data_IF_511555037337
#
_entry.id   IF_511555037337
#
_cell.length_a   1.000
_cell.length_b   1.000
_cell.length_c   1.000
_cell.angle_alpha   90.00
_cell.angle_beta   90.00
_cell.angle_gamma   90.00
#
_symmetry.space_group_name_H-M   'P 1'
#
loop_
_entity.id
_entity.type
_entity.pdbx_description
1 polymer ?
#
# COMPACT_ATOMS: atom_id res chain seq x y z
N UNK A 1 7.68 13.59 -80.27
CA UNK A 1 8.01 14.89 -80.96
C UNK A 1 9.25 15.41 -80.16
N UNK A 2 10.45 15.25 -80.72
CA UNK A 2 11.86 16.45 -80.82
C UNK A 2 11.61 16.94 -79.43
N UNK A 3 13.68 16.66 -79.05
CA UNK A 3 14.48 17.21 -79.05
C UNK A 3 14.27 18.63 -78.16
N UNK A 4 15.43 19.08 -77.40
CA UNK A 4 17.25 19.36 -77.23
C UNK A 4 16.99 19.71 -75.75
N UNK A 5 18.48 19.35 -75.42
CA UNK A 5 19.85 20.33 -75.05
C UNK A 5 19.33 21.35 -74.48
N UNK A 6 20.58 21.71 -73.19
CA UNK A 6 21.47 22.79 -73.01
C UNK A 6 22.33 22.14 -71.29
N UNK A 7 23.41 21.50 -71.20
CA UNK A 7 24.56 22.67 -71.21
C UNK A 7 24.17 22.97 -69.53
N UNK A 8 25.51 23.30 -68.90
CA UNK A 8 26.89 22.52 -68.15
C UNK A 8 27.27 23.28 -66.67
N UNK A 9 28.02 22.52 -66.22
CA UNK A 9 29.54 22.76 -65.38
C UNK A 9 29.52 21.87 -64.13
N UNK A 10 29.84 21.29 -63.76
CA UNK A 10 31.74 21.33 -63.72
C UNK A 10 32.15 21.11 -62.35
N UNK A 11 32.79 19.94 -61.79
CA UNK A 11 33.35 20.00 -60.84
C UNK A 11 34.33 18.68 -60.43
N UNK A 12 35.22 18.14 -61.38
CA UNK A 12 36.06 17.08 -60.76
C UNK A 12 36.95 16.66 -59.53
N UNK A 13 37.43 16.23 -58.65
CA UNK A 13 37.92 15.70 -57.77
C UNK A 13 37.60 14.25 -57.51
N UNK A 14 38.91 13.49 -57.34
CA UNK A 14 39.20 12.07 -57.42
C UNK A 14 38.52 11.60 -55.76
N UNK A 15 37.97 10.55 -55.60
CA UNK A 15 38.34 9.81 -54.60
C UNK A 15 39.81 9.32 -54.13
N UNK A 16 39.73 9.42 -52.94
CA UNK A 16 41.42 8.79 -52.92
C UNK A 16 40.93 6.97 -52.30
N UNK A 17 41.44 6.19 -52.76
CA UNK A 17 41.39 4.86 -52.13
C UNK A 17 42.40 4.48 -50.91
N UNK A 18 42.55 4.35 -49.49
CA UNK A 18 42.85 4.06 -48.40
C UNK A 18 42.59 2.46 -48.14
N UNK A 19 43.68 1.94 -47.35
CA UNK A 19 43.77 0.51 -47.87
C UNK A 19 43.16 -0.12 -46.33
N UNK A 20 42.29 -0.63 -46.56
CA UNK A 20 41.17 -1.83 -45.34
C UNK A 20 42.23 -2.25 -44.55
N UNK A 21 42.61 -1.73 -43.07
CA UNK A 21 43.04 -2.24 -42.06
C UNK A 21 41.56 -3.46 -41.10
N UNK A 22 41.90 -4.36 -41.55
CA UNK A 22 41.01 -5.15 -40.38
C UNK A 22 41.28 -4.98 -39.01
N UNK A 23 40.28 -4.00 -38.32
CA UNK A 23 40.56 -3.61 -37.09
C UNK A 23 39.56 -4.75 -36.52
N UNK A 24 40.30 -6.33 -35.75
CA UNK A 24 39.17 -6.95 -34.87
C UNK A 24 38.43 -6.09 -33.84
N UNK A 25 37.20 -6.17 -33.94
CA UNK A 25 36.46 -5.59 -32.90
C UNK A 25 36.54 -6.61 -31.39
N UNK A 26 37.13 -6.10 -30.46
CA UNK A 26 37.13 -6.98 -29.35
C UNK A 26 35.57 -7.20 -28.57
N UNK A 27 35.19 -8.17 -28.91
CA UNK A 27 34.10 -9.05 -27.59
C UNK A 27 34.68 -9.20 -26.61
N UNK A 28 34.38 -8.18 -26.14
CA UNK A 28 34.07 -8.39 -24.59
C UNK A 28 33.52 -6.89 -24.05
N UNK A 29 32.44 -6.53 -23.83
CA UNK A 29 31.41 -5.99 -22.69
C UNK A 29 30.42 -6.47 -22.62
N UNK A 30 29.93 -7.74 -22.45
CA UNK A 30 28.34 -8.12 -21.71
C UNK A 30 28.65 -6.95 -21.11
N UNK A 31 27.42 -6.02 -20.68
CA UNK A 31 27.30 -5.38 -19.39
C UNK A 31 26.28 -6.18 -18.58
N UNK A 32 27.29 -6.43 -17.72
CA UNK A 32 26.81 -7.31 -16.59
C UNK A 32 25.73 -6.19 -15.81
N UNK A 33 24.68 -5.87 -15.78
CA UNK A 33 23.59 -5.00 -15.40
C UNK A 33 23.06 -6.21 -14.53
N UNK A 34 23.29 -6.10 -13.22
CA UNK A 34 23.18 -6.76 -11.82
C UNK A 34 21.92 -6.34 -11.71
N UNK A 35 20.68 -6.50 -12.17
CA UNK A 35 19.39 -6.38 -12.21
C UNK A 35 19.00 -6.69 -10.91
N UNK A 36 18.79 -5.82 -9.73
CA UNK A 36 18.47 -6.02 -8.01
C UNK A 36 17.07 -7.12 -8.85
N UNK A 37 17.46 -8.39 -8.69
CA UNK A 37 16.30 -9.48 -8.66
C UNK A 37 15.27 -9.57 -7.50
N UNK A 38 14.23 -8.46 -7.42
CA UNK A 38 13.40 -8.79 -6.80
C UNK A 38 13.17 -10.08 -6.65
N UNK A 39 12.37 -10.45 -5.27
CA UNK A 39 12.37 -11.80 -4.74
C UNK A 39 11.30 -12.23 -4.87
N UNK A 40 10.76 -13.43 -5.40
CA UNK A 40 9.49 -14.16 -5.57
C UNK A 40 8.85 -15.24 -5.03
N UNK A 41 7.81 -16.29 -5.17
CA UNK A 41 7.36 -16.87 -4.73
C UNK A 41 7.57 -17.23 -3.01
N UNK A 42 8.29 -18.26 -2.14
CA UNK A 42 8.70 -18.28 -1.15
C UNK A 42 9.28 -17.20 -0.05
N UNK A 43 10.36 -16.70 -1.52
CA UNK A 43 11.42 -15.24 -0.73
C UNK A 43 10.76 -14.38 -0.50
N UNK A 44 9.67 -14.04 -1.94
CA UNK A 44 8.69 -12.63 -2.10
C UNK A 44 7.88 -12.64 -0.09
N UNK A 45 7.39 -14.04 -0.16
CA UNK A 45 6.38 -14.46 0.83
C UNK A 45 7.11 -13.76 2.04
N UNK A 46 8.32 -14.53 2.25
CA UNK A 46 8.68 -14.85 3.53
C UNK A 46 9.22 -12.88 4.14
N UNK A 47 9.75 -12.56 2.89
CA UNK A 47 10.21 -11.19 2.89
C UNK A 47 9.00 -10.28 3.30
N UNK A 48 7.56 -10.09 2.79
CA UNK A 48 6.46 -9.39 2.84
C UNK A 48 5.64 -10.29 4.08
N UNK A 49 5.72 -11.56 4.78
CA UNK A 49 5.72 -11.48 6.48
C UNK A 49 6.54 -10.73 7.25
N UNK A 50 7.86 -10.61 7.46
CA UNK A 50 8.95 -9.94 8.52
C UNK A 50 8.39 -8.72 8.17
N UNK A 51 8.39 -7.84 7.14
CA UNK A 51 7.86 -6.26 6.53
C UNK A 51 6.94 -6.08 7.38
N UNK A 52 5.77 -6.77 7.21
CA UNK A 52 4.48 -6.72 7.98
C UNK A 52 4.26 -6.92 9.96
N UNK A 53 5.01 -7.45 9.98
CA UNK A 53 5.29 -7.66 11.20
C UNK A 53 5.89 -6.97 11.80
N UNK A 54 6.93 -6.32 10.83
CA UNK A 54 7.79 -4.99 11.03
C UNK A 54 7.21 -3.72 11.49
N UNK A 55 5.84 -3.44 10.91
CA UNK A 55 5.07 -2.59 11.00
C UNK A 55 5.51 -1.72 9.71
N UNK A 56 6.14 -2.13 8.25
CA UNK A 56 6.27 -1.72 7.28
C UNK A 56 5.42 -2.46 6.54
N UNK A 57 4.38 -2.13 5.82
CA UNK A 57 3.01 -2.73 5.43
C UNK A 57 3.59 -3.12 4.08
N UNK A 58 3.72 -4.04 4.03
CA UNK A 58 4.23 -4.72 2.23
C UNK A 58 3.13 -4.50 0.99
N UNK A 59 2.37 -4.18 1.57
CA UNK A 59 1.13 -4.47 0.84
C UNK A 59 0.42 -5.91 0.79
N UNK A 60 -0.96 -6.38 -0.37
CA UNK A 60 -1.08 -7.62 -0.21
C UNK A 60 -0.11 -8.64 -0.02
N UNK A 61 -0.02 -9.83 0.69
CA UNK A 61 1.25 -10.68 1.17
C UNK A 61 0.92 -11.84 0.20
N UNK A 62 1.31 -12.11 -1.27
CA UNK A 62 0.75 -12.81 -2.24
C UNK A 62 2.32 -13.34 -2.64
N UNK A 63 3.60 -13.42 -1.86
CA UNK A 63 5.01 -13.98 -2.92
C UNK A 63 5.16 -12.84 -4.11
N UNK A 64 4.53 -12.37 -4.33
CA UNK A 64 4.84 -11.18 -6.00
C UNK A 64 5.44 -9.65 -4.88
N UNK A 65 6.65 -9.81 -4.67
CA UNK A 65 6.76 -8.41 -4.37
C UNK A 65 7.16 -7.33 -5.30
N UNK A 66 6.26 -6.31 -4.73
CA UNK A 66 6.37 -5.11 -5.77
C UNK A 66 6.14 -3.76 -5.54
N UNK A 67 6.03 -2.60 -5.97
CA UNK A 67 6.32 -1.12 -5.49
C UNK A 67 6.05 -1.00 -3.77
N UNK A 68 5.40 -1.44 -3.06
CA UNK A 68 4.47 -1.41 -1.77
C UNK A 68 5.96 -2.62 -0.89
N UNK A 69 6.04 -4.04 -1.27
CA UNK A 69 7.66 -4.40 -0.88
C UNK A 69 8.90 -3.49 -0.74
N UNK A 70 9.09 -2.77 -2.19
CA UNK A 70 9.94 -1.86 -2.07
C UNK A 70 10.14 -0.98 -0.96
N UNK A 71 9.27 -0.22 -1.45
CA UNK A 71 8.40 0.77 -0.14
C UNK A 71 9.08 0.98 1.49
N UNK A 72 8.43 -0.53 1.68
CA UNK A 72 8.51 -1.17 2.90
C UNK A 72 10.26 -1.72 2.92
N UNK A 73 10.86 -2.00 2.40
CA UNK A 73 12.50 -2.56 2.42
C UNK A 73 13.23 -1.13 2.50
N UNK A 74 12.51 -0.10 1.98
CA UNK A 74 13.57 1.28 2.19
C UNK A 74 13.20 2.05 3.33
N UNK A 75 11.77 1.84 4.24
CA UNK A 75 11.29 2.08 5.34
C UNK A 75 12.17 1.27 6.45
N UNK A 76 12.12 0.04 6.07
CA UNK A 76 13.18 -0.81 7.36
C UNK A 76 14.65 -0.66 7.12
N UNK A 77 14.74 -0.40 5.84
CA UNK A 77 16.61 -0.18 5.64
C UNK A 77 16.86 1.26 6.41
N UNK A 78 16.18 2.16 6.62
CA UNK A 78 16.08 4.01 6.94
C UNK A 78 15.96 3.47 8.18
N UNK A 79 15.26 2.71 8.93
CA UNK A 79 15.31 2.71 10.29
C UNK A 79 16.82 2.00 11.08
N UNK A 80 16.89 0.86 10.26
CA UNK A 80 17.88 0.05 10.60
C UNK A 80 19.67 0.90 10.53
N UNK A 81 19.44 1.94 9.21
CA UNK A 81 20.67 2.47 9.23
C UNK A 81 21.60 1.52 7.90
N UNK A 82 20.70 0.86 7.21
CA UNK A 82 20.87 0.54 5.93
C UNK A 82 21.10 1.21 4.82
N UNK A 83 21.91 1.36 3.17
CA UNK A 83 21.55 1.72 2.47
C UNK A 83 20.26 1.59 1.87
N UNK A 84 19.67 2.58 1.27
CA UNK A 84 17.99 2.42 0.69
C UNK A 84 17.99 1.58 -0.15
N UNK A 85 16.87 1.01 -0.03
CA UNK A 85 16.68 -0.77 -0.93
C UNK A 85 17.83 -1.80 -0.80
N UNK A 86 18.36 -1.88 -0.02
CA UNK A 86 19.23 -2.91 0.48
C UNK A 86 18.80 -4.02 0.77
N UNK A 87 17.98 -5.04 -0.25
CA UNK A 87 17.54 -6.22 -0.13
C UNK A 87 18.40 -7.21 0.53
N UNK A 88 19.54 -7.27 0.73
CA UNK A 88 19.94 -8.56 1.20
C UNK A 88 19.94 -7.97 2.73
N UNK A 89 20.45 -6.92 3.55
CA UNK A 89 20.22 -6.51 4.25
C UNK A 89 19.08 -7.38 4.90
N UNK A 90 17.77 -6.59 4.39
CA UNK A 90 16.39 -7.19 4.82
C UNK A 90 16.04 -8.64 4.89
N UNK A 91 16.28 -9.24 3.88
CA UNK A 91 16.35 -10.89 3.14
C UNK A 91 17.02 -11.79 4.72
N UNK A 92 18.00 -10.89 4.92
CA UNK A 92 18.88 -12.07 5.73
C UNK A 92 18.21 -11.69 7.15
N UNK A 93 17.55 -10.72 7.88
CA UNK A 93 16.48 -10.47 8.94
C UNK A 93 15.07 -11.52 8.63
N UNK A 94 14.84 -11.13 7.79
CA UNK A 94 13.92 -12.31 7.32
C UNK A 94 14.18 -13.43 7.37
N UNK A 95 15.22 -14.38 6.67
CA UNK A 95 15.16 -15.65 6.54
C UNK A 95 15.95 -16.26 8.54
N UNK A 96 15.95 -15.42 9.24
CA UNK A 96 16.37 -15.63 10.63
C UNK A 96 14.76 -15.65 11.44
N UNK A 97 14.10 -14.61 11.29
CA UNK A 97 13.12 -14.45 11.56
C UNK A 97 11.42 -14.82 11.39
N UNK A 98 11.50 -15.53 10.06
CA UNK A 98 9.79 -15.53 9.49
C UNK A 98 10.92 -17.46 8.85
N UNK A 99 10.64 -18.30 9.67
CA UNK A 99 10.96 -19.92 9.75
C UNK A 99 9.75 -20.45 8.30
N UNK A 100 8.56 -20.25 8.59
CA UNK A 100 7.43 -21.03 8.10
C UNK A 100 6.80 -19.88 7.48
N UNK A 101 6.50 -19.81 5.87
CA UNK A 101 6.03 -18.75 5.07
C UNK A 101 4.60 -19.00 5.10
N UNK A 102 3.98 -20.43 5.04
CA UNK A 102 2.52 -20.61 5.18
C UNK A 102 2.36 -21.64 6.23
N UNK A 103 0.75 -21.35 6.32
CA UNK A 103 0.30 -22.55 7.67
C UNK A 103 -0.75 -22.99 7.05
N UNK A 104 -1.16 -24.21 7.77
CA UNK A 104 -2.66 -24.89 7.66
C UNK A 104 -3.48 -24.14 8.72
N UNK A 105 -4.60 -23.65 8.83
CA UNK A 105 -5.83 -22.91 9.61
C UNK A 105 -6.87 -23.26 9.37
N UNK A 106 -7.91 -23.64 11.09
CA UNK A 106 -9.25 -23.96 10.13
C UNK A 106 -9.84 -22.21 10.13
N UNK A 107 -10.90 -22.55 8.98
CA UNK A 107 -12.27 -21.66 9.03
C UNK A 107 -12.59 -21.45 10.65
N UNK A 108 -12.89 -20.51 11.15
CA UNK A 108 -13.30 -20.29 12.55
C UNK A 108 -14.49 -19.93 12.66
N UNK A 109 -15.91 -20.72 13.57
CA UNK A 109 -17.36 -20.37 13.65
C UNK A 109 -17.49 -19.10 13.34
N UNK A 110 -16.72 -18.01 14.17
CA UNK A 110 -17.00 -16.86 14.20
C UNK A 110 -17.32 -15.99 12.72
N UNK A 111 -16.45 -16.51 11.72
CA UNK A 111 -16.86 -16.54 10.67
C UNK A 111 -18.18 -16.04 9.89
N UNK A 112 -18.80 -16.86 10.62
CA UNK A 112 -20.76 -16.88 9.82
C UNK A 112 -21.49 -15.89 11.14
N UNK A 113 -20.80 -15.04 11.63
CA UNK A 113 -21.55 -13.88 12.01
C UNK A 113 -20.96 -12.74 10.91
N UNK A 114 -20.01 -13.00 10.54
CA UNK A 114 -19.21 -11.67 9.10
C UNK A 114 -19.31 -11.75 8.24
N UNK A 115 -19.97 -13.29 7.58
CA UNK A 115 -20.10 -13.44 6.38
C UNK A 115 -21.75 -13.48 5.84
N UNK A 116 -22.51 -13.04 5.10
CA UNK A 116 -23.39 -12.59 4.43
C UNK A 116 -22.96 -12.79 2.95
N UNK A 117 -23.92 -13.75 1.97
CA UNK A 117 -23.49 -13.87 0.45
C UNK A 117 -24.18 -12.83 -0.29
N UNK A 118 -25.68 -12.46 0.65
CA UNK A 118 -26.41 -11.41 0.18
C UNK A 118 -25.95 -9.95 -0.23
N UNK A 119 -24.99 -9.43 0.62
CA UNK A 119 -24.67 -8.16 0.43
C UNK A 119 -24.16 -7.47 -0.72
N UNK A 120 -25.35 -6.91 -1.60
CA UNK A 120 -25.02 -6.15 -2.78
C UNK A 120 -23.80 -5.31 -3.24
N UNK A 121 -23.27 -4.99 -4.38
CA UNK A 121 -21.70 -3.98 -4.68
C UNK A 121 -22.64 -3.11 -4.89
N UNK A 122 -23.88 -2.59 -4.92
CA UNK A 122 -24.18 -1.05 -5.36
C UNK A 122 -24.44 -0.15 -4.04
N UNK A 123 -23.72 0.81 -3.59
CA UNK A 123 -23.24 1.58 -2.39
C UNK A 123 -24.71 1.75 -2.06
N UNK A 124 -25.55 2.37 -3.40
CA UNK A 124 -26.97 2.49 -2.95
C UNK A 124 -27.81 1.85 -2.26
N UNK A 125 -27.48 0.21 -2.88
CA UNK A 125 -28.05 -0.95 -2.12
C UNK A 125 -27.78 -1.23 -0.64
N UNK A 126 -26.78 -0.75 0.21
CA UNK A 126 -26.29 -0.87 1.36
C UNK A 126 -26.70 -0.10 2.30
N UNK A 127 -27.86 0.88 2.23
CA UNK A 127 -28.62 0.98 3.26
C UNK A 127 -28.99 0.18 3.71
N UNK A 128 -29.76 0.35 4.89
CA UNK A 128 -31.23 -0.48 5.60
C UNK A 128 -30.66 -1.74 6.05
N UNK A 129 -28.79 -2.54 5.60
CA UNK A 129 -28.18 -3.81 6.25
C UNK A 129 -28.16 -3.82 7.49
N UNK A 130 -28.03 -4.58 8.15
CA UNK A 130 -27.84 -4.75 9.62
C UNK A 130 -26.39 -3.91 9.69
N UNK A 131 -25.21 -4.90 9.09
CA UNK A 131 -23.88 -4.47 8.42
C UNK A 131 -23.44 -4.98 7.03
N UNK A 132 -22.40 -4.29 6.81
CA UNK A 132 -22.11 -4.81 5.40
C UNK A 132 -21.23 -5.85 5.26
N UNK A 133 -21.34 -6.58 6.15
CA UNK A 133 -20.47 -7.86 6.20
C UNK A 133 -19.74 -8.72 4.89
N UNK A 134 -18.85 -9.30 4.87
CA UNK A 134 -18.10 -10.29 3.97
C UNK A 134 -19.07 -11.06 2.95
N UNK A 135 -18.84 -11.32 1.88
CA UNK A 135 -20.01 -12.06 1.02
C UNK A 135 -19.62 -13.03 0.59
N UNK A 136 -17.94 -13.66 1.36
CA UNK A 136 -17.58 -15.17 0.85
C UNK A 136 -16.65 -15.39 2.48
N UNK A 137 -16.49 -16.65 2.94
CA UNK A 137 -15.48 -16.72 3.85
C UNK A 137 -13.94 -16.79 3.10
N UNK A 138 -14.18 -17.02 1.97
CA UNK A 138 -12.84 -16.65 0.99
C UNK A 138 -12.68 -14.88 1.57
N UNK A 139 -13.58 -13.92 1.09
CA UNK A 139 -12.90 -12.83 1.47
C UNK A 139 -12.24 -12.52 2.76
N UNK A 140 -13.36 -13.32 3.44
CA UNK A 140 -12.74 -13.28 5.56
C UNK A 140 -11.87 -13.77 5.71
N UNK A 141 -11.33 -14.62 4.98
CA UNK A 141 -10.03 -16.13 5.60
C UNK A 141 -9.03 -14.91 4.33
N UNK A 142 -9.03 -14.68 3.79
CA UNK A 142 -7.76 -13.12 2.61
C UNK A 142 -7.75 -12.20 3.41
N UNK A 143 -8.46 -11.44 3.92
CA UNK A 143 -8.39 -10.75 4.74
C UNK A 143 -7.85 -10.28 5.98
N UNK A 144 -8.32 -12.02 6.86
CA UNK A 144 -7.45 -12.09 8.07
C UNK A 144 -6.47 -12.48 7.79
N UNK A 145 -5.88 -12.88 6.72
CA UNK A 145 -4.48 -12.95 6.88
C UNK A 145 -3.44 -12.24 5.55
N UNK A 146 -4.05 -11.13 5.62
CA UNK A 146 -3.69 -9.74 4.99
C UNK A 146 -3.15 -9.80 3.55
N UNK A 147 -4.00 -11.16 3.07
CA UNK A 147 -3.83 -11.48 1.76
C UNK A 147 -5.25 -11.27 0.33
N UNK A 148 -4.86 -11.72 -0.56
CA UNK A 148 -6.46 -11.71 -1.36
C UNK A 148 -7.05 -13.25 -1.68
N UNK A 149 -8.19 -13.06 -2.06
CA UNK A 149 -8.90 -14.17 -2.67
C UNK A 149 -7.96 -15.26 -3.91
N UNK A 150 -7.76 -14.60 -4.79
CA UNK A 150 -6.53 -14.95 -6.14
C UNK A 150 -5.61 -15.48 -4.96
N UNK A 151 -4.58 -15.16 -4.00
CA UNK A 151 -3.48 -15.97 -3.65
C UNK A 151 -4.05 -16.88 -2.82
N UNK A 152 -5.05 -16.86 -2.18
CA UNK A 152 -5.54 -18.24 -1.46
C UNK A 152 -6.25 -18.94 -2.38
N UNK A 153 -7.04 -18.96 -3.73
CA UNK A 153 -7.34 -19.75 -4.80
C UNK A 153 -5.79 -20.53 -5.41
N UNK A 154 -4.74 -19.87 -5.57
CA UNK A 154 -3.22 -20.41 -5.83
C UNK A 154 -2.68 -21.37 -4.93
N UNK A 155 -2.79 -21.14 -3.39
CA UNK A 155 -2.49 -22.25 -2.25
C UNK A 155 -3.45 -23.39 -2.49
N UNK A 156 -4.63 -23.13 -2.85
CA UNK A 156 -5.35 -24.35 -1.94
C UNK A 156 -6.21 -24.84 -3.28
N UNK A 157 -6.28 -24.15 -4.73
CA UNK A 157 -7.09 -24.58 -5.37
C UNK A 157 -8.87 -23.94 -5.19
N UNK A 158 -9.10 -23.60 -6.47
CA UNK A 158 -10.20 -22.45 -6.77
C UNK A 158 -11.38 -23.19 -6.21
N UNK A 159 -11.83 -25.13 -6.40
CA UNK A 159 -12.84 -25.40 -6.17
C UNK A 159 -12.58 -25.83 -4.47
N UNK A 160 -11.42 -25.74 -4.09
CA UNK A 160 -11.76 -25.41 -2.10
C UNK A 160 -11.91 -24.04 -1.86
N UNK A 161 -11.41 -23.11 -2.51
CA UNK A 161 -11.32 -21.89 -1.70
C UNK A 161 -12.99 -21.48 -2.18
N UNK A 162 -13.68 -21.80 -3.12
CA UNK A 162 -15.31 -21.52 -3.37
C UNK A 162 -16.19 -21.61 -3.17
N UNK A 163 -15.47 -23.07 -1.68
CA UNK A 163 -16.54 -23.68 -1.11
C UNK A 163 -16.38 -23.19 0.20
N UNK A 164 -15.49 -23.04 0.68
CA UNK A 164 -14.47 -22.58 2.01
C UNK A 164 -15.89 -22.33 3.34
N UNK A 165 -16.47 -22.72 4.26
CA UNK A 165 -16.86 -22.81 5.16
C UNK A 165 -16.29 -22.93 6.77
N UNK A 166 -17.07 -22.66 7.73
CA UNK A 166 -16.34 -23.03 9.05
C UNK A 166 -15.97 -24.26 9.06
N UNK A 167 -14.49 -24.76 10.09
CA UNK A 167 -14.28 -26.02 10.25
C UNK A 167 -13.29 -26.82 8.47
N UNK A 168 -13.42 -26.43 7.86
CA UNK A 168 -12.60 -26.07 6.83
C UNK A 168 -11.34 -25.85 7.16
N UNK A 169 -10.23 -26.91 6.39
CA UNK A 169 -8.63 -26.43 6.65
C UNK A 169 -8.27 -25.44 5.56
N UNK A 170 -7.46 -24.40 5.60
CA UNK A 170 -7.24 -23.62 4.42
C UNK A 170 -5.42 -23.43 4.77
N UNK A 171 -4.52 -23.32 3.75
CA UNK A 171 -3.46 -23.06 3.68
C UNK A 171 -3.24 -21.35 3.42
N UNK A 172 -2.88 -20.76 4.54
CA UNK A 172 -2.56 -19.43 4.28
C UNK A 172 -1.13 -19.01 4.59
N UNK A 173 -0.81 -17.65 4.32
CA UNK A 173 0.31 -16.90 4.75
C UNK A 173 0.23 -16.94 6.18
N UNK A 174 1.54 -17.04 7.17
CA UNK A 174 1.74 -17.17 8.41
C UNK A 174 1.92 -15.79 8.68
N UNK A 175 0.88 -15.03 9.25
CA UNK A 175 0.56 -13.53 9.59
C UNK A 175 0.07 -14.05 10.64
N UNK A 176 0.45 -12.72 11.50
CA UNK A 176 -0.59 -12.47 12.66
C UNK A 176 -1.72 -12.15 11.99
N UNK A 177 -3.24 -12.67 12.73
CA UNK A 177 -4.25 -12.71 11.56
C UNK A 177 -4.72 -11.41 12.10
N UNK A 178 -5.47 -10.85 11.37
CA UNK A 178 -6.44 -9.66 11.14
C UNK A 178 -7.97 -10.17 11.93
N UNK A 179 -7.97 -10.01 13.49
CA UNK A 179 -8.96 -10.44 14.01
C UNK A 179 -10.40 -9.21 14.16
N UNK A 180 -11.08 -9.40 12.50
CA UNK A 180 -12.18 -8.45 13.00
C UNK A 180 -13.05 -8.84 13.77
N UNK A 181 -13.62 -9.71 14.47
CA UNK A 181 -14.37 -10.16 15.76
C UNK A 181 -14.10 -9.20 17.10
N UNK A 182 -12.63 -8.93 17.41
CA UNK A 182 -12.08 -8.47 18.43
C UNK A 182 -12.78 -6.51 18.62
N UNK A 183 -12.97 -6.24 17.02
CA UNK A 183 -13.71 -4.78 16.94
C UNK A 183 -15.01 -4.80 17.63
N UNK A 184 -15.09 -3.55 18.46
CA UNK A 184 -16.03 -3.34 19.40
C UNK A 184 -16.74 -2.34 19.25
N UNK A 185 -16.72 -1.66 18.22
CA UNK A 185 -17.06 -0.48 17.88
C UNK A 185 -16.93 0.72 18.33
N UNK A 186 -15.22 0.15 19.29
CA UNK A 186 -14.70 1.17 20.46
C UNK A 186 -14.39 2.71 19.67
N UNK A 187 -14.74 3.95 20.24
CA UNK A 187 -14.07 4.82 20.15
C UNK A 187 -12.74 5.01 20.91
N UNK A 188 -11.35 5.85 20.02
CA UNK A 188 -10.56 6.07 20.67
C UNK A 188 -9.92 6.83 20.45
N UNK A 189 -9.74 7.31 22.19
CA UNK A 189 -9.67 8.32 22.79
C UNK A 189 -7.51 9.18 22.83
N UNK A 190 -7.55 10.42 23.01
CA UNK A 190 -6.28 10.58 23.09
C UNK A 190 -5.24 9.82 24.28
N UNK A 191 -4.28 9.45 23.64
CA UNK A 191 -3.43 8.84 24.90
C UNK A 191 -1.85 9.72 24.87
N UNK A 192 -1.12 10.00 25.74
CA UNK A 192 0.00 10.40 26.07
C UNK A 192 1.09 9.53 24.80
N UNK A 193 2.16 10.83 24.41
CA UNK A 193 3.14 9.92 23.26
C UNK A 193 2.33 9.99 22.20
N UNK A 194 1.49 8.83 21.91
CA UNK A 194 0.65 8.28 21.05
C UNK A 194 -0.18 10.03 20.23
N UNK A 195 -0.79 10.50 20.86
CA UNK A 195 -1.12 12.31 20.44
C UNK A 195 -0.28 13.46 20.24
N UNK A 196 1.03 12.85 20.39
CA UNK A 196 2.23 13.96 19.80
C UNK A 196 2.39 13.30 18.80
N UNK A 197 2.48 11.96 18.37
CA UNK A 197 3.02 11.36 16.86
C UNK A 197 3.05 12.33 15.54
N UNK A 198 3.56 12.01 14.64
CA UNK A 198 3.39 12.85 13.61
C UNK A 198 3.03 11.56 12.01
N UNK A 199 1.72 11.89 11.41
CA UNK A 199 1.62 10.98 10.39
C UNK A 199 1.84 11.82 9.48
N UNK A 200 2.66 11.45 8.20
CA UNK A 200 2.84 11.99 6.95
C UNK A 200 2.27 10.80 5.87
N UNK A 201 1.18 11.50 5.31
CA UNK A 201 0.56 10.94 3.79
C UNK A 201 1.54 11.52 2.41
N UNK A 202 2.59 10.52 2.00
CA UNK A 202 2.85 11.07 0.79
C UNK A 202 2.06 10.49 -1.02
N UNK A 203 1.23 11.56 -0.76
CA UNK A 203 0.32 10.91 -2.05
C UNK A 203 1.13 11.33 -4.07
N UNK A 204 2.46 11.27 -3.31
CA UNK A 204 2.89 10.69 -5.22
C UNK A 204 3.44 9.41 -4.85
N UNK A 205 4.42 9.34 -3.63
CA UNK A 205 4.63 7.68 -4.04
C UNK A 205 3.51 6.75 -3.14
N UNK A 206 2.32 7.19 -2.53
CA UNK A 206 1.25 6.22 -2.10
C UNK A 206 2.04 5.51 -1.10
N UNK A 207 2.71 6.41 0.12
CA UNK A 207 2.60 5.98 1.30
C UNK A 207 2.21 6.95 2.10
N UNK A 208 1.84 5.88 3.64
CA UNK A 208 1.36 6.99 4.69
C UNK A 208 2.85 6.37 6.15
N UNK A 209 3.51 7.34 6.47
CA UNK A 209 4.62 6.93 7.17
C UNK A 209 3.86 7.86 8.61
N UNK A 210 4.48 6.94 9.54
CA UNK A 210 4.43 7.23 11.15
C UNK A 210 5.34 7.72 11.77
N UNK A 211 5.57 8.85 12.41
CA UNK A 211 7.19 8.83 13.13
C UNK A 211 6.61 8.82 14.44
N UNK A 212 7.46 8.46 15.43
CA UNK A 212 7.96 9.37 17.01
C UNK A 212 6.98 10.75 17.17
N UNK A 213 7.21 11.36 18.28
CA UNK A 213 7.16 12.87 18.59
C UNK A 213 8.17 13.84 18.60
N UNK A 214 8.17 14.13 17.03
CA UNK A 214 9.51 15.15 16.56
C UNK A 214 9.45 16.30 17.40
N UNK A 215 10.47 16.24 18.07
CA UNK A 215 10.80 17.72 18.57
C UNK A 215 10.53 18.65 17.00
N UNK A 216 10.17 20.10 17.34
CA UNK A 216 9.72 20.88 15.64
C UNK A 216 10.51 20.65 14.83
N UNK A 217 11.83 20.10 14.91
CA UNK A 217 12.97 20.09 13.47
C UNK A 217 13.22 19.10 13.01
N UNK A 218 12.37 17.96 13.29
CA UNK A 218 13.04 16.80 12.17
C UNK A 218 11.62 16.53 11.02
N UNK A 219 11.66 17.06 10.64
CA UNK A 219 11.04 17.28 9.19
C UNK A 219 12.55 17.15 8.20
N UNK A 220 12.80 15.93 8.10
CA UNK A 220 13.70 15.53 6.55
C UNK A 220 13.57 16.34 4.97
N UNK A 221 13.74 17.09 5.55
CA UNK A 221 13.66 18.43 4.24
C UNK A 221 14.18 17.11 2.51
N UNK A 222 13.26 16.88 1.74
CA UNK A 222 14.35 16.56 0.66
C UNK A 222 15.42 17.41 0.29
N UNK A 223 16.27 16.14 -0.09
CA UNK A 223 17.89 15.98 -0.43
C UNK A 223 17.90 16.81 -1.79
N UNK A 224 17.65 17.91 -1.79
CA UNK A 224 17.30 18.96 -3.47
C UNK A 224 19.07 19.16 -3.39
N UNK A 225 19.64 17.89 -5.02
CA UNK A 225 20.72 17.57 -5.55
C UNK A 225 21.44 19.34 -5.51
N UNK A 226 21.93 19.61 -5.15
CA UNK A 226 23.43 20.25 -5.04
C UNK A 226 24.68 19.66 -4.22
N UNK A 227 25.93 19.21 -4.12
CA UNK A 227 26.98 19.60 -3.75
C UNK A 227 27.87 18.50 -3.17
N UNK A 228 28.74 17.58 -3.78
CA UNK A 228 29.64 16.95 -3.64
C UNK A 228 28.76 15.47 -2.68
N UNK A 229 29.69 14.53 -3.58
CA UNK A 229 29.76 12.99 -3.73
C UNK A 229 30.63 13.01 -2.43
N UNK A 230 30.50 12.93 -1.22
CA UNK A 230 30.84 12.15 0.12
C UNK A 230 29.41 11.40 0.46
N UNK A 231 30.04 10.29 0.15
CA UNK A 231 28.80 8.86 1.10
C UNK A 231 28.82 9.31 2.59
N UNK A 232 27.74 10.06 3.14
CA UNK A 232 26.78 10.09 3.93
C UNK A 232 26.64 9.08 4.55
N UNK A 233 27.13 8.17 5.22
CA UNK A 233 26.56 6.54 5.99
C UNK A 233 25.29 7.25 6.01
N UNK A 234 24.16 5.76 5.85
CA UNK A 234 23.07 5.82 6.07
C UNK A 234 22.67 6.20 7.89
N UNK A 235 22.50 7.43 8.02
CA UNK A 235 22.19 7.74 9.75
C UNK A 235 20.95 6.89 9.86
N UNK A 236 20.40 5.92 10.65
CA UNK A 236 19.10 5.06 11.23
C UNK A 236 18.37 6.56 11.70
N UNK A 237 17.19 6.61 10.68
CA UNK A 237 16.13 7.24 11.63
C UNK A 237 15.33 6.42 12.54
N UNK A 238 15.81 6.26 13.48
CA UNK A 238 15.11 5.78 14.70
C UNK A 238 13.69 6.12 14.97
N UNK A 239 13.02 7.66 14.31
CA UNK A 239 12.01 8.14 14.58
C UNK A 239 10.77 7.78 13.58
N UNK A 240 11.10 6.76 12.86
CA UNK A 240 9.70 5.89 11.75
C UNK A 240 10.12 5.18 12.44
N UNK A 241 8.07 4.98 12.93
CA UNK A 241 8.15 3.39 13.57
C UNK A 241 6.80 2.90 12.54
N UNK A 242 6.54 2.97 11.31
CA UNK A 242 5.58 1.89 10.97
C UNK A 242 5.57 2.88 9.69
N UNK A 243 4.90 2.52 8.61
CA UNK A 243 4.64 2.90 7.01
C UNK A 243 3.63 2.04 6.29
N UNK A 244 2.72 2.42 5.57
CA UNK A 244 1.62 1.75 4.92
C UNK A 244 1.54 1.88 3.53
N UNK A 245 1.23 1.09 2.75
CA UNK A 245 0.67 1.17 1.41
C UNK A 245 -0.73 2.36 1.58
N UNK A 246 -1.58 3.35 0.48
CA UNK A 246 -2.33 3.78 0.81
C UNK A 246 -2.60 4.04 -0.76
N UNK A 247 -4.26 4.32 -0.88
CA UNK A 247 -4.78 5.13 -2.03
C UNK A 247 -5.90 6.17 -1.71
N UNK A 248 -4.55 7.41 -2.14
CA UNK A 248 -4.81 8.60 -1.74
C UNK A 248 -6.21 9.08 -2.63
N UNK A 249 -6.91 10.14 -2.41
CA UNK A 249 -7.83 10.93 -3.30
C UNK A 249 -7.29 11.21 -4.69
N UNK A 250 -8.25 11.51 -5.17
CA UNK A 250 -7.88 11.69 -6.88
C UNK A 250 -7.52 13.40 -6.40
N UNK A 251 -6.18 13.74 -7.16
CA UNK A 251 -5.70 15.02 -6.92
C UNK A 251 -6.62 16.22 -7.14
N UNK A 252 -7.98 16.32 -7.92
CA UNK A 252 -8.99 17.26 -7.26
C UNK A 252 -9.77 17.42 -6.03
N UNK A 253 -9.86 16.57 -5.48
CA UNK A 253 -10.26 16.12 -4.35
C UNK A 253 -9.55 15.93 -3.05
N UNK A 254 -8.44 15.45 -3.20
CA UNK A 254 -7.61 15.54 -2.09
C UNK A 254 -7.37 17.00 -1.49
N UNK A 255 -7.21 16.77 -0.16
CA UNK A 255 -6.79 18.32 0.40
C UNK A 255 -5.19 18.28 1.17
N UNK A 256 -4.30 18.60 0.43
CA UNK A 256 -2.87 18.72 1.03
C UNK A 256 -2.94 20.01 2.11
N UNK A 257 -1.65 19.80 3.14
CA UNK A 257 -1.30 20.33 4.52
C UNK A 257 -1.78 19.87 5.34
N UNK A 258 -1.61 20.66 6.94
CA UNK A 258 -1.54 19.78 8.09
C UNK A 258 -2.66 19.66 9.19
N UNK A 259 -2.88 18.54 9.10
CA UNK A 259 -3.86 18.83 10.43
C UNK A 259 -4.22 18.04 11.25
N UNK A 260 -4.71 18.00 12.52
CA UNK A 260 -5.22 17.13 13.73
C UNK A 260 -5.98 16.27 13.61
N UNK A 261 -5.65 14.72 13.54
CA UNK A 261 -6.54 13.94 13.93
C UNK A 261 -7.65 13.68 15.38
N UNK A 262 -8.92 14.01 14.71
CA UNK A 262 -9.82 14.36 15.46
C UNK A 262 -10.47 13.10 16.43
N UNK A 263 -10.63 12.32 15.46
CA UNK A 263 -11.08 10.71 16.05
C UNK A 263 -10.95 9.60 15.97
N UNK A 264 -11.26 8.50 16.15
CA UNK A 264 -10.54 7.25 15.60
C UNK A 264 -12.09 6.43 16.28
N UNK A 265 -12.57 6.14 15.38
CA UNK A 265 -13.87 5.19 15.27
C UNK A 265 -13.95 4.03 14.51
N UNK A 266 -13.80 2.71 14.99
CA UNK A 266 -14.19 0.96 14.87
C UNK A 266 -15.94 1.24 14.30
N UNK A 267 -15.66 0.60 13.23
CA UNK A 267 -17.34 -0.72 12.96
C UNK A 267 -17.94 1.28 12.56
N UNK A 268 -17.30 2.23 11.63
CA UNK A 268 -18.11 3.36 12.02
C UNK A 268 -19.20 3.53 10.50
N UNK A 269 -20.38 4.14 11.08
CA UNK A 269 -21.73 4.61 10.15
C UNK A 269 -21.09 5.81 9.25
N UNK A 270 -21.38 5.44 7.82
CA UNK A 270 -21.17 6.40 7.02
C UNK A 270 -22.11 6.89 6.19
N UNK A 271 -22.30 8.27 6.12
CA UNK A 271 -23.13 9.10 5.59
C UNK A 271 -22.47 8.99 3.80
N UNK A 272 -23.03 8.54 3.27
CA UNK A 272 -22.83 8.56 1.76
C UNK A 272 -23.69 8.84 1.10
N UNK A 273 -23.10 10.31 0.71
CA UNK A 273 -23.67 11.15 -0.52
C UNK A 273 -23.31 11.22 -1.70
N UNK A 274 -23.52 10.71 -2.68
CA UNK A 274 -23.00 10.77 -4.15
C UNK A 274 -22.75 12.09 -4.70
N UNK A 275 -23.38 13.38 -4.60
CA UNK A 275 -23.29 14.67 -4.92
C UNK A 275 -21.92 14.72 -3.77
N UNK A 276 -21.60 14.74 -2.85
CA UNK A 276 -20.46 15.27 -1.79
C UNK A 276 -19.41 14.62 -2.70
N UNK A 277 -19.27 13.71 -2.72
CA UNK A 277 -18.23 12.77 -3.66
C UNK A 277 -17.93 13.25 -5.08
N UNK A 278 -18.97 13.76 -5.67
CA UNK A 278 -18.51 14.46 -7.01
C UNK A 278 -18.29 15.77 -6.75
N UNK A 279 -18.90 16.49 -6.19
CA UNK A 279 -18.57 18.18 -6.33
C UNK A 279 -18.38 18.73 -5.10
N UNK A 280 -18.24 17.65 -3.73
CA UNK A 280 -17.68 18.82 -2.51
C UNK A 280 -18.67 19.48 -2.05
N UNK A 281 -19.77 19.49 -2.54
CA UNK A 281 -20.95 19.74 -1.81
C UNK A 281 -22.12 18.96 -1.39
N UNK A 282 -22.61 19.21 -0.43
CA UNK A 282 -23.78 17.99 0.39
C UNK A 282 -24.87 17.79 -0.19
N UNK A 283 -25.66 17.39 -0.53
CA UNK A 283 -27.02 16.83 -0.82
C UNK A 283 -27.75 16.80 0.40
N UNK A 284 -29.24 17.05 0.22
CA UNK A 284 -30.34 16.33 1.03
C UNK A 284 -30.30 14.94 1.00
N UNK A 285 -29.93 14.06 0.39
CA UNK A 285 -30.05 13.20 0.01
C UNK A 285 -29.23 11.75 0.48
N UNK A 286 -28.27 12.55 1.33
CA UNK A 286 -27.32 11.22 1.98
C UNK A 286 -28.31 10.04 2.60
N UNK A 287 -27.66 9.09 1.91
CA UNK A 287 -28.20 7.93 2.94
C UNK A 287 -27.09 7.68 3.91
N UNK A 288 -27.40 6.39 5.30
CA UNK A 288 -26.32 6.08 5.81
C UNK A 288 -26.08 4.57 5.82
N UNK A 289 -25.05 4.27 5.39
CA UNK A 289 -23.83 3.12 5.36
C UNK A 289 -23.66 2.28 6.23
N UNK A 290 -24.30 1.41 6.91
CA UNK A 290 -23.89 0.20 8.01
C UNK A 290 -22.49 0.34 8.07
N UNK A 291 -21.98 -0.04 9.26
CA UNK A 291 -20.79 -0.89 9.36
C UNK A 291 -20.15 -1.83 8.62
N UNK A 292 -18.86 -2.52 8.36
CA UNK A 292 -18.64 -3.35 7.92
C UNK A 292 -17.34 -3.71 7.28
N UNK A 293 -16.98 -4.49 6.78
CA UNK A 293 -15.45 -4.86 6.38
C UNK A 293 -15.77 -4.25 4.82
N UNK A 294 -16.58 -4.92 4.22
CA UNK A 294 -17.49 -4.19 3.19
C UNK A 294 -18.04 -2.44 2.81
N UNK A 295 -17.79 -2.03 4.04
CA UNK A 295 -18.22 -0.12 4.19
C UNK A 295 -17.11 -0.25 3.45
N UNK A 296 -17.56 1.03 2.74
CA UNK A 296 -16.44 1.85 1.99
C UNK A 296 -15.43 2.18 2.39
N UNK A 297 -15.75 2.72 3.51
CA UNK A 297 -15.03 3.66 4.58
C UNK A 297 -14.41 1.86 5.51
N UNK A 298 -14.54 0.96 5.19
CA UNK A 298 -13.87 -0.23 6.32
C UNK A 298 -14.32 -0.08 7.62
N UNK A 299 -13.54 -0.99 8.37
CA UNK A 299 -13.46 -1.26 9.92
C UNK A 299 -13.18 -0.41 10.85
N UNK A 300 -12.54 0.92 10.59
CA UNK A 300 -12.32 2.03 11.27
C UNK A 300 -11.78 3.33 10.15
N UNK A 301 -12.62 4.23 11.11
CA UNK A 301 -12.30 6.04 10.34
C UNK A 301 -12.00 7.01 11.45
N UNK A 302 -10.42 7.18 10.52
CA UNK A 302 -9.79 8.43 11.95
C UNK A 302 -10.10 9.58 11.27
N UNK A 303 -10.89 10.27 11.67
CA UNK A 303 -10.78 11.75 11.15
C UNK A 303 -10.33 12.57 11.40
N UNK A 304 -9.85 13.75 10.88
CA UNK A 304 -8.59 15.22 10.58
C UNK A 304 -9.97 16.10 10.97
N UNK A 305 -9.14 17.22 11.59
CA UNK A 305 -9.80 18.84 11.63
C UNK A 305 -10.29 19.26 10.63
N UNK A 306 -9.82 18.90 9.38
CA UNK A 306 -10.58 18.90 8.17
C UNK A 306 -11.58 18.31 7.81
N UNK A 307 -12.94 19.03 7.84
CA UNK A 307 -13.92 18.17 7.75
C UNK A 307 -14.29 17.00 6.47
N UNK A 308 -14.51 16.70 6.28
CA UNK A 308 -14.57 15.15 5.18
C UNK A 308 -13.57 14.17 4.86
N UNK A 309 -12.77 14.12 5.79
CA UNK A 309 -11.22 13.96 5.22
C UNK A 309 -10.58 13.01 6.31
N UNK A 310 -10.23 12.42 6.41
CA UNK A 310 -9.97 11.13 7.17
C UNK A 310 -8.82 9.72 6.64
N UNK A 311 -8.22 8.93 7.23
CA UNK A 311 -7.62 7.75 6.94
C UNK A 311 -8.58 6.91 7.21
N UNK A 312 -9.21 5.41 6.94
CA UNK A 312 -9.84 4.95 6.64
C UNK A 312 -9.64 3.31 5.92
N UNK A 313 -10.18 2.42 6.13
CA UNK A 313 -9.96 0.87 5.84
C UNK A 313 -10.86 1.06 4.30
N UNK A 314 -11.12 -0.10 3.73
CA UNK A 314 -11.73 0.01 2.64
C UNK A 314 -12.45 -1.53 2.39
N UNK A 315 -13.83 -1.13 1.84
CA UNK A 315 -14.26 -2.59 1.04
C UNK A 315 -13.28 -3.30 0.08
N UNK A 316 -12.49 -2.45 -0.51
CA UNK A 316 -11.29 -3.60 -1.23
C UNK A 316 -9.87 -3.48 -1.23
N UNK A 317 -9.37 -4.15 0.26
CA UNK A 317 -8.13 -3.75 0.44
C UNK A 317 -7.01 -4.24 -0.57
N UNK A 318 -7.08 -5.10 -1.53
CA UNK A 318 -6.36 -5.37 -2.39
C UNK A 318 -6.15 -4.41 -3.25
N UNK A 319 -6.96 -3.67 -3.45
CA UNK A 319 -6.68 -2.27 -4.60
C UNK A 319 -5.99 -1.29 -4.52
N UNK A 320 -5.43 -1.68 -2.76
CA UNK A 320 -4.51 -0.11 -2.57
C UNK A 320 -3.47 0.10 -3.23
N UNK A 321 -3.52 1.22 -3.17
CA UNK A 321 -1.88 1.95 -4.64
C UNK A 321 -2.52 2.21 -5.98
N UNK A 322 -3.84 1.14 -6.62
CA UNK A 322 -4.09 1.21 -7.92
C UNK A 322 -5.13 1.88 -8.15
N UNK A 323 -6.25 2.40 -7.01
CA UNK A 323 -7.46 2.90 -7.39
C UNK A 323 -7.13 4.30 -7.19
N UNK A 324 -7.75 5.22 -6.77
CA UNK A 324 -8.27 6.68 -6.16
C UNK A 324 -9.20 7.23 -5.73
N UNK A 325 -9.49 7.34 -4.55
CA UNK A 325 -10.53 7.83 -3.59
C UNK A 325 -11.32 9.56 -4.31
N UNK A 326 -12.53 9.55 -3.62
CA UNK A 326 -13.12 11.14 -3.66
C UNK A 326 -12.55 12.32 -2.75
N UNK A 327 -11.71 11.71 -2.24
CA UNK A 327 -10.55 12.81 -1.27
C UNK A 327 -10.02 12.42 -0.13
N UNK A 328 -10.44 11.08 0.10
CA UNK A 328 -9.82 10.38 1.60
C UNK A 328 -8.96 9.65 1.04
N UNK A 329 -8.01 8.89 2.25
CA UNK A 329 -6.97 7.98 2.60
C UNK A 329 -7.30 6.92 2.56
N UNK A 330 -7.19 5.87 1.57
CA UNK A 330 -7.57 4.44 1.98
C UNK A 330 -6.47 3.77 2.89
N UNK A 331 -6.95 3.07 3.38
CA UNK A 331 -5.55 1.93 4.32
C UNK A 331 -6.76 0.25 3.63
N UNK A 332 -5.55 -0.58 3.56
CA UNK A 332 -6.17 -2.04 3.97
C UNK A 332 -6.91 -2.22 4.89
N UNK A 333 -8.30 -2.91 5.40
CA UNK A 333 -8.50 -3.14 6.97
C UNK A 333 -7.34 -3.36 7.74
N UNK A 334 -6.79 -4.43 7.97
CA UNK A 334 -5.99 -5.08 8.22
C UNK A 334 -4.63 -3.70 8.52
N UNK A 335 -4.04 -2.88 7.84
CA UNK A 335 -2.90 -2.15 8.09
C UNK A 335 -4.08 -0.81 9.27
N UNK A 336 -5.07 -0.52 8.68
CA UNK A 336 -6.38 0.89 9.37
C UNK A 336 -6.38 0.62 10.49
N UNK A 337 -6.52 -0.94 11.41
CA UNK A 337 -6.74 -0.89 12.35
C UNK A 337 -5.81 -1.23 13.60
N UNK A 338 -4.40 -1.28 13.17
CA UNK A 338 -3.27 -0.86 13.98
C UNK A 338 -3.13 0.61 14.14
N UNK A 339 -3.48 1.49 13.54
CA UNK A 339 -3.67 2.68 13.67
C UNK A 339 -3.80 3.31 15.06
N UNK A 340 -5.03 3.05 15.88
CA UNK A 340 -4.71 2.94 17.03
C UNK A 340 -3.60 2.85 18.13
N UNK A 341 -3.07 1.76 18.35
CA UNK A 341 -2.08 1.47 18.56
C UNK A 341 -0.46 2.48 18.28
N UNK A 342 -0.56 2.82 16.87
CA UNK A 342 0.66 4.10 16.58
C UNK A 342 0.19 5.11 16.79
N UNK A 343 -1.04 6.27 16.65
CA UNK A 343 -0.97 7.42 16.57
C UNK A 343 -2.59 7.75 17.85
N UNK A 344 -3.05 8.50 18.23
CA UNK A 344 -4.37 8.70 19.16
C UNK A 344 -4.53 9.94 18.66
N UNK A 345 -6.08 10.25 19.03
CA UNK A 345 -6.50 11.79 18.41
C UNK A 345 -5.75 12.62 19.40
N UNK A 346 -5.16 13.92 18.05
CA UNK A 346 -4.11 14.69 18.61
C UNK A 346 -3.02 14.88 18.03
N UNK A 347 -2.47 13.68 17.01
CA UNK A 347 -1.44 13.41 16.49
C UNK A 347 -1.80 14.58 15.33
N UNK A 348 -0.62 14.57 14.56
CA UNK A 348 -0.28 15.58 12.96
C UNK A 348 -0.38 14.71 12.05
N UNK A 349 -1.33 15.11 11.07
CA UNK A 349 -1.67 14.27 9.96
C UNK A 349 -1.27 14.96 8.81
N UNK A 350 0.03 15.44 8.09
CA UNK A 350 0.32 16.12 7.43
C UNK A 350 0.22 15.18 5.58
N UNK A 351 -0.42 16.11 4.90
CA UNK A 351 -1.16 15.34 3.66
C UNK A 351 -0.26 16.24 2.08
N UNK A 352 0.82 15.66 1.61
CA UNK A 352 1.81 16.28 0.82
C UNK A 352 1.64 15.43 -0.71
#
# INVERSE_FOLDING_TARGET
MNRLILAALGCSLLPLVFPATATTVPAAAASVASEKQIPDGDAALRLQLFLDQSNFGPGVIDGKAGRFTELAVMSWNEVNGHPVGDLVAVMKVASEAVREVRTVVTVPDAATEWVNPKVPHKRSALAGLKRVSYRSFAEFMAERHHTDVPFLIELNGEAVVRKLKPGDSVTVPNVAPFLIENLTGARHEAADGLSQRHVVVDTKINQMRIFEAAPVALVVEPVDGAGGADQVAPRANRGLIASFPITPGQPQFIRLGTWELRNMIELPWWGYDPQFLKTGRRSGSAIQIPPGPNSPVGVIWNGTSRSGIGLHGTSDPETIGRARSAGCIRLANWDAVRLPSLIRPGATVEIR
#
